data_IF_336008266861
#
_entry.id   IF_336008266861
#
_cell.length_a   1.000
_cell.length_b   1.000
_cell.length_c   1.000
_cell.angle_alpha   90.00
_cell.angle_beta   90.00
_cell.angle_gamma   90.00
#
_symmetry.space_group_name_H-M   'P 1'
#
loop_
_entity.id
_entity.type
_entity.pdbx_description
1 polymer ?
#
# COMPACT_ATOMS: atom_id res chain seq x y z
N UNK A 1 59.32 28.56 12.61
CA UNK A 1 58.01 27.74 13.34
C UNK A 1 57.07 27.69 12.06
N UNK A 2 56.25 26.57 12.02
CA UNK A 2 55.49 25.93 11.54
C UNK A 2 54.13 26.62 12.04
N UNK A 3 53.47 27.34 11.83
CA UNK A 3 52.56 27.37 12.37
C UNK A 3 50.55 26.23 12.32
N UNK A 4 51.39 25.74 13.41
CA UNK A 4 50.11 24.73 13.43
C UNK A 4 48.34 25.29 13.15
N UNK A 5 48.23 25.13 11.81
CA UNK A 5 46.97 25.41 11.91
C UNK A 5 45.80 24.61 12.81
N UNK A 6 44.90 25.13 13.50
CA UNK A 6 43.90 23.96 14.11
C UNK A 6 42.89 23.96 12.67
N UNK A 7 42.94 22.71 12.85
CA UNK A 7 42.01 22.19 11.82
C UNK A 7 40.65 21.99 12.53
N UNK A 8 39.53 22.64 12.43
CA UNK A 8 38.09 22.81 12.96
C UNK A 8 37.50 21.94 11.93
N UNK A 9 36.70 21.11 12.56
CA UNK A 9 35.71 20.13 11.58
C UNK A 9 34.73 21.37 11.41
N UNK A 10 34.41 21.07 9.97
CA UNK A 10 33.50 21.35 9.31
C UNK A 10 31.56 21.07 9.89
N UNK A 11 30.38 21.52 9.79
CA UNK A 11 29.78 21.54 10.29
C UNK A 11 28.57 20.20 9.93
N UNK A 12 29.01 20.11 8.52
CA UNK A 12 28.85 18.61 7.65
C UNK A 12 28.94 17.34 8.79
N UNK A 13 30.57 17.79 9.42
CA UNK A 13 31.51 16.73 10.11
C UNK A 13 30.84 16.54 11.52
N UNK A 14 30.68 17.54 12.00
CA UNK A 14 30.38 17.59 13.74
C UNK A 14 28.51 16.90 13.20
N UNK A 15 27.28 17.32 12.20
CA UNK A 15 26.38 16.58 12.35
C UNK A 15 26.41 15.28 12.06
N UNK A 16 27.79 14.28 11.44
CA UNK A 16 28.14 12.93 11.42
C UNK A 16 28.49 12.67 12.28
N UNK A 17 29.51 13.01 13.41
CA UNK A 17 30.16 12.64 14.11
C UNK A 17 28.81 12.37 15.81
N UNK A 18 27.90 13.18 15.52
CA UNK A 18 26.98 14.18 16.57
C UNK A 18 25.61 12.72 16.10
N UNK A 19 25.56 12.35 14.75
CA UNK A 19 24.36 11.22 14.53
C UNK A 19 25.12 9.64 14.87
N UNK A 20 26.52 9.81 14.59
CA UNK A 20 27.00 8.40 14.99
C UNK A 20 26.73 8.01 16.75
N UNK A 21 27.27 9.26 17.24
CA UNK A 21 27.44 8.86 18.97
C UNK A 21 26.12 9.13 19.02
N UNK A 22 24.95 9.41 19.05
CA UNK A 22 23.31 9.20 18.88
C UNK A 22 23.37 8.32 18.83
N UNK A 23 23.29 7.25 17.37
CA UNK A 23 23.11 6.40 17.23
C UNK A 23 23.73 5.23 18.68
N UNK A 24 24.83 5.35 18.60
CA UNK A 24 25.56 4.39 19.77
C UNK A 24 25.20 4.43 21.30
N UNK A 25 24.74 5.66 21.34
CA UNK A 25 23.78 5.99 23.01
C UNK A 25 22.61 5.07 23.03
N UNK A 26 21.60 5.63 21.68
CA UNK A 26 20.38 4.88 21.30
C UNK A 26 20.52 3.07 21.51
N UNK A 27 21.42 2.74 20.46
CA UNK A 27 21.41 1.40 20.65
C UNK A 27 21.65 0.57 22.41
N UNK A 28 22.86 1.47 23.04
CA UNK A 28 23.25 0.75 24.11
C UNK A 28 21.58 1.03 25.19
N UNK A 29 20.88 1.95 25.06
CA UNK A 29 19.98 2.12 25.55
C UNK A 29 18.73 1.03 24.92
N UNK A 30 18.44 1.05 23.98
CA UNK A 30 17.75 -0.45 22.94
C UNK A 30 18.01 -1.94 23.73
N UNK A 31 19.08 -2.03 24.06
CA UNK A 31 19.88 -3.27 24.15
C UNK A 31 19.53 -3.48 25.74
N UNK A 32 19.43 -2.61 26.14
CA UNK A 32 19.29 -2.94 27.92
C UNK A 32 17.60 -2.57 27.96
N UNK A 33 17.11 -2.35 27.49
CA UNK A 33 15.31 -2.54 27.59
C UNK A 33 15.26 -3.81 27.13
N UNK A 34 15.79 -4.17 26.27
CA UNK A 34 14.95 -5.51 25.46
C UNK A 34 16.22 -6.63 26.72
N UNK A 35 16.71 -6.48 26.79
CA UNK A 35 17.26 -7.37 28.22
C UNK A 35 16.81 -7.50 29.49
N UNK A 36 16.33 -6.45 29.87
CA UNK A 36 15.46 -6.23 31.00
C UNK A 36 13.72 -6.60 30.97
N UNK A 37 13.30 -6.74 29.57
CA UNK A 37 11.90 -7.30 28.97
C UNK A 37 12.31 -8.88 29.07
N UNK A 38 13.04 -9.02 28.88
CA UNK A 38 13.85 -10.47 28.76
C UNK A 38 13.51 -11.38 29.84
N UNK A 39 14.38 -10.73 31.16
CA UNK A 39 14.45 -10.90 32.20
C UNK A 39 13.04 -11.32 32.88
N UNK A 40 12.04 -9.51 32.30
CA UNK A 40 10.68 -10.00 33.24
C UNK A 40 9.95 -10.67 32.23
N UNK A 41 9.97 -11.41 31.45
CA UNK A 41 9.44 -12.39 30.41
C UNK A 41 10.01 -13.53 31.42
N UNK A 42 11.18 -14.05 31.75
CA UNK A 42 11.67 -14.98 32.38
C UNK A 42 11.54 -15.08 33.65
N UNK A 43 10.71 -14.01 34.76
CA UNK A 43 10.38 -13.98 35.81
C UNK A 43 8.72 -14.45 36.03
N UNK A 44 7.78 -13.87 34.71
CA UNK A 44 6.68 -14.20 34.62
C UNK A 44 5.75 -15.22 34.08
N UNK A 45 7.25 -16.03 32.93
CA UNK A 45 6.32 -16.73 32.04
C UNK A 45 5.95 -17.95 32.91
N UNK A 46 5.16 -18.73 32.23
CA UNK A 46 4.87 -19.91 33.06
C UNK A 46 6.01 -21.02 33.03
N UNK A 47 6.53 -21.08 34.22
CA UNK A 47 8.04 -22.14 34.59
C UNK A 47 7.50 -23.74 34.44
N UNK A 48 6.56 -24.00 34.51
CA UNK A 48 6.12 -25.60 33.96
C UNK A 48 6.00 -25.51 32.61
N UNK A 49 5.76 -25.02 31.74
CA UNK A 49 5.80 -25.07 30.31
C UNK A 49 7.02 -24.70 29.50
N UNK A 50 7.66 -23.32 30.09
CA UNK A 50 8.94 -22.73 29.18
C UNK A 50 9.46 -22.93 30.01
N UNK A 51 10.66 -23.91 30.01
CA UNK A 51 12.43 -24.04 31.06
C UNK A 51 13.13 -23.34 30.03
N UNK A 52 13.47 -22.49 31.00
CA UNK A 52 15.44 -21.82 30.65
C UNK A 52 16.10 -22.89 30.59
N UNK A 53 16.35 -22.91 29.55
CA UNK A 53 17.78 -23.73 28.73
C UNK A 53 19.07 -23.13 28.52
N UNK A 54 19.34 -22.00 28.37
CA UNK A 54 20.80 -20.95 28.05
C UNK A 54 20.27 -19.35 27.80
N UNK A 55 21.10 -18.84 27.63
CA UNK A 55 20.96 -17.68 27.15
C UNK A 55 21.67 -17.12 26.07
N UNK A 56 21.13 -17.00 24.72
CA UNK A 56 21.83 -16.91 23.15
C UNK A 56 22.07 -15.45 22.53
N UNK A 57 23.15 -15.01 22.21
CA UNK A 57 23.25 -13.48 21.65
C UNK A 57 22.83 -13.73 20.11
N UNK A 58 22.06 -12.61 19.83
CA UNK A 58 21.39 -12.43 18.57
C UNK A 58 22.06 -10.36 18.29
N UNK A 59 22.70 -10.97 16.80
CA UNK A 59 23.12 -9.55 16.29
C UNK A 59 21.92 -8.94 15.13
N UNK A 60 21.50 -7.51 15.80
CA UNK A 60 20.55 -7.43 15.11
C UNK A 60 20.58 -5.91 14.53
N UNK A 61 20.66 -5.62 13.54
CA UNK A 61 20.57 -3.61 12.69
C UNK A 61 19.35 -3.24 12.91
N UNK A 62 19.58 -1.99 13.82
CA UNK A 62 18.73 -1.71 14.06
C UNK A 62 18.71 0.43 13.28
N UNK A 63 17.35 0.82 13.35
CA UNK A 63 17.22 2.35 13.22
C UNK A 63 18.56 3.35 14.04
N UNK A 64 19.22 2.67 15.06
CA UNK A 64 20.23 3.13 15.86
C UNK A 64 21.25 2.55 15.58
N UNK A 65 22.00 1.61 14.95
CA UNK A 65 22.77 1.23 14.64
C UNK A 65 22.89 -0.33 14.98
N UNK A 66 23.84 -1.06 15.02
CA UNK A 66 24.06 -2.71 14.89
C UNK A 66 24.40 -2.78 16.38
N UNK A 67 22.91 -3.70 17.22
CA UNK A 67 23.31 -3.93 18.56
C UNK A 67 22.77 -6.08 18.81
N UNK A 68 23.62 -6.25 19.85
CA UNK A 68 23.93 -7.39 20.46
C UNK A 68 22.88 -7.54 21.27
N UNK A 69 21.65 -8.22 21.25
CA UNK A 69 21.07 -8.72 22.65
C UNK A 69 21.42 -10.37 22.85
N UNK A 70 21.38 -10.66 24.33
CA UNK A 70 21.80 -11.89 25.29
C UNK A 70 20.56 -11.87 25.79
N UNK A 71 19.65 -12.97 25.04
CA UNK A 71 17.91 -13.22 25.17
C UNK A 71 17.86 -14.60 25.90
N UNK A 72 16.94 -14.76 26.29
CA UNK A 72 16.74 -16.47 27.08
C UNK A 72 16.23 -17.38 25.91
N UNK A 73 16.57 -18.40 25.78
CA UNK A 73 16.15 -19.63 25.18
C UNK A 73 15.67 -20.54 26.34
N UNK A 74 14.26 -20.74 25.85
CA UNK A 74 13.53 -21.95 26.34
C UNK A 74 12.77 -22.54 25.34
N UNK A 75 13.00 -24.11 26.26
CA UNK A 75 11.80 -25.53 25.66
C UNK A 75 10.63 -25.25 25.97
N UNK A 76 9.84 -25.01 25.44
CA UNK A 76 8.00 -26.07 25.34
C UNK A 76 8.16 -26.88 25.76
N UNK A 77 7.69 -27.52 27.04
CA UNK A 77 7.15 -28.67 27.22
C UNK A 77 5.98 -29.41 26.84
N UNK A 78 4.65 -28.47 26.48
CA UNK A 78 3.61 -28.65 25.56
C UNK A 78 3.80 -28.58 24.53
N UNK A 79 4.57 -27.87 23.26
CA UNK A 79 4.45 -27.96 21.84
C UNK A 79 5.71 -28.98 21.44
N UNK A 80 6.71 -29.17 22.53
CA UNK A 80 8.15 -30.05 22.32
C UNK A 80 9.06 -28.64 21.24
N UNK A 81 10.13 -28.76 21.04
CA UNK A 81 10.74 -27.63 20.29
C UNK A 81 11.28 -26.45 21.53
N UNK A 82 12.10 -25.59 20.93
CA UNK A 82 12.50 -24.22 21.64
C UNK A 82 12.31 -23.08 21.31
N UNK A 83 11.78 -21.90 21.94
CA UNK A 83 11.53 -20.45 22.00
C UNK A 83 11.78 -19.70 22.42
N UNK A 84 12.34 -18.47 21.60
CA UNK A 84 12.76 -17.31 22.51
C UNK A 84 11.53 -16.45 22.57
N UNK A 85 11.27 -16.60 24.25
CA UNK A 85 9.64 -15.61 24.31
C UNK A 85 9.93 -14.02 24.01
N UNK A 86 11.13 -13.12 24.29
CA UNK A 86 11.18 -12.07 24.08
C UNK A 86 10.61 -11.78 22.26
N UNK A 87 11.31 -12.86 21.15
CA UNK A 87 11.39 -12.43 20.05
C UNK A 87 9.82 -12.62 19.43
N UNK A 88 9.07 -13.65 20.24
CA UNK A 88 7.57 -13.49 20.32
C UNK A 88 6.65 -12.57 20.73
N UNK A 89 6.85 -12.31 21.76
CA UNK A 89 5.93 -10.67 22.63
C UNK A 89 6.66 -9.52 21.20
N UNK A 90 7.79 -9.33 21.03
CA UNK A 90 7.95 -8.40 20.18
C UNK A 90 7.54 -8.46 18.60
N UNK A 91 7.20 -9.46 18.06
CA UNK A 91 6.95 -9.89 16.92
C UNK A 91 8.25 -9.76 15.87
N UNK A 92 9.33 -10.31 16.79
CA UNK A 92 10.83 -10.12 16.06
C UNK A 92 10.98 -11.66 15.90
N UNK A 93 11.61 -12.21 14.74
CA UNK A 93 11.70 -13.45 14.15
C UNK A 93 13.39 -13.30 14.18
N UNK A 94 14.48 -13.43 15.28
CA UNK A 94 15.47 -13.32 15.29
C UNK A 94 16.45 -13.67 14.50
N UNK A 95 16.48 -14.13 13.20
CA UNK A 95 16.60 -14.92 12.16
C UNK A 95 16.85 -13.71 10.97
N UNK A 96 16.17 -12.46 10.82
CA UNK A 96 16.61 -11.63 10.08
C UNK A 96 17.71 -11.03 10.34
N UNK A 97 18.29 -10.45 11.32
CA UNK A 97 19.72 -9.70 10.94
C UNK A 97 18.92 -8.09 11.36
N UNK A 98 17.85 -7.70 10.97
CA UNK A 98 17.51 -6.06 10.88
C UNK A 98 15.83 -5.94 11.57
N UNK A 99 15.94 -5.12 12.82
CA UNK A 99 14.63 -5.19 12.94
C UNK A 99 12.95 -4.53 12.01
N UNK A 100 12.46 -5.24 12.42
CA UNK A 100 11.32 -5.13 11.83
C UNK A 100 11.33 -3.58 11.27
N UNK A 101 11.67 -2.57 11.92
CA UNK A 101 11.03 -1.14 11.48
C UNK A 101 11.89 -0.37 10.50
N UNK A 102 13.85 -1.18 10.60
CA UNK A 102 14.32 -1.00 9.31
C UNK A 102 13.55 -1.93 8.24
N UNK A 103 13.28 -3.32 8.11
CA UNK A 103 12.43 -3.64 6.98
C UNK A 103 11.57 -3.22 6.25
N UNK A 104 10.26 -3.05 7.53
CA UNK A 104 9.42 -1.73 6.64
C UNK A 104 10.18 -0.29 5.95
N UNK A 105 10.71 0.43 6.71
CA UNK A 105 11.90 0.93 6.04
C UNK A 105 12.19 0.71 4.39
N UNK A 106 13.04 -0.06 4.68
CA UNK A 106 13.89 -0.64 3.14
C UNK A 106 12.66 -1.01 2.37
N UNK A 107 11.73 -1.51 2.26
CA UNK A 107 10.62 -1.90 1.45
C UNK A 107 9.58 -0.93 0.86
N UNK A 108 9.13 0.09 1.93
CA UNK A 108 8.56 1.31 1.73
C UNK A 108 9.46 1.99 0.37
N UNK A 109 10.99 2.31 1.03
CA UNK A 109 11.58 2.94 -0.13
C UNK A 109 11.88 2.36 -1.10
N UNK A 110 11.59 0.68 -1.26
CA UNK A 110 11.81 0.24 -2.75
C UNK A 110 10.80 -0.14 -3.50
N UNK A 111 9.54 0.28 -2.99
CA UNK A 111 8.08 0.52 -3.45
C UNK A 111 8.19 2.11 -3.86
N UNK A 112 8.12 2.61 -3.57
CA UNK A 112 8.16 4.30 -3.87
C UNK A 112 8.95 4.87 -4.34
N UNK A 113 10.63 4.25 -4.20
CA UNK A 113 11.60 4.49 -4.85
C UNK A 113 11.71 3.80 -6.23
N UNK A 114 13.00 4.21 -6.92
CA UNK A 114 13.70 4.22 -7.89
C UNK A 114 13.89 2.52 -8.59
N UNK A 115 14.32 1.60 -7.30
CA UNK A 115 14.94 0.27 -7.51
C UNK A 115 15.13 -0.05 -6.33
N UNK A 116 15.39 -1.23 -6.20
CA UNK A 116 15.64 -2.12 -4.95
C UNK A 116 17.06 -1.54 -4.60
N UNK A 117 17.77 -1.12 -5.81
CA UNK A 117 19.51 -0.43 -5.40
C UNK A 117 19.35 0.90 -4.50
N UNK A 118 18.15 1.00 -5.19
CA UNK A 118 17.87 2.67 -4.70
C UNK A 118 17.39 2.64 -2.95
N UNK A 119 16.59 1.94 -2.62
CA UNK A 119 16.25 1.68 -1.69
C UNK A 119 17.06 0.88 -0.64
N UNK A 120 18.37 0.12 -1.08
CA UNK A 120 19.53 -0.21 -0.27
C UNK A 120 20.60 1.13 0.36
N UNK A 121 21.26 1.63 -1.61
CA UNK A 121 21.42 2.77 -0.93
C UNK A 121 20.93 4.07 0.16
N UNK A 122 19.56 4.30 0.10
CA UNK A 122 18.63 5.62 0.64
C UNK A 122 18.99 4.87 2.00
N UNK A 123 18.88 3.56 2.36
CA UNK A 123 19.10 3.03 4.06
C UNK A 123 20.56 3.40 4.51
N UNK A 124 21.30 2.93 3.70
CA UNK A 124 22.98 3.13 3.93
C UNK A 124 23.16 4.97 4.29
N UNK A 125 22.70 5.33 3.57
CA UNK A 125 22.69 7.05 3.92
C UNK A 125 22.13 7.66 4.47
N UNK A 126 20.91 6.91 5.03
CA UNK A 126 20.25 7.54 6.33
C UNK A 126 20.90 7.30 7.91
N UNK A 127 21.36 5.92 7.67
CA UNK A 127 21.82 4.99 8.41
C UNK A 127 23.30 5.27 8.64
N UNK A 128 24.23 5.54 7.78
CA UNK A 128 25.72 5.72 7.63
C UNK A 128 26.47 4.30 7.53
N UNK A 129 25.84 3.26 7.84
CA UNK A 129 26.22 2.07 6.90
C UNK A 129 25.88 0.99 5.80
N UNK A 130 25.69 0.03 5.69
CA UNK A 130 25.15 -0.85 5.13
C UNK A 130 24.64 -1.93 6.01
N UNK A 131 23.30 -1.65 5.75
CA UNK A 131 22.18 -2.68 6.90
C UNK A 131 21.53 -3.90 6.04
N UNK A 132 21.27 -3.26 4.76
CA UNK A 132 20.62 -4.42 4.10
C UNK A 132 20.79 -3.90 2.54
N UNK A 133 20.88 -5.37 1.73
CA UNK A 133 21.06 -5.67 0.17
C UNK A 133 19.65 -5.63 -0.35
N UNK A 134 20.21 -4.87 -1.71
CA UNK A 134 19.02 -5.04 -2.33
C UNK A 134 17.92 -5.85 -2.62
N UNK A 135 18.97 -7.65 -3.01
CA UNK A 135 18.51 -8.72 -3.08
C UNK A 135 17.82 -9.12 -1.38
N UNK A 136 18.20 -8.94 -0.56
CA UNK A 136 17.54 -9.28 0.62
C UNK A 136 16.18 -8.38 0.33
N UNK A 137 16.19 -6.98 0.04
CA UNK A 137 14.77 -6.01 -0.09
C UNK A 137 14.01 -7.31 -1.01
N UNK A 138 14.50 -7.63 -2.07
CA UNK A 138 13.39 -8.53 -3.44
C UNK A 138 12.73 -9.59 -2.41
N UNK A 139 13.51 -10.42 -1.68
CA UNK A 139 13.59 -11.21 -1.30
C UNK A 139 12.14 -11.41 -0.13
N UNK A 140 12.58 -10.50 0.71
CA UNK A 140 10.60 -9.79 1.60
C UNK A 140 10.17 -10.03 1.24
N UNK A 141 9.69 -8.59 0.30
CA UNK A 141 9.12 -8.13 -0.59
C UNK A 141 8.13 -9.46 -1.35
N UNK A 142 9.20 -10.22 -1.88
CA UNK A 142 8.39 -11.60 -2.52
C UNK A 142 7.63 -12.23 -1.20
N UNK A 143 7.75 -12.70 -0.15
CA UNK A 143 7.38 -13.17 0.86
C UNK A 143 6.23 -12.43 1.91
N UNK A 144 5.92 -11.01 1.73
CA UNK A 144 4.91 -9.66 2.19
C UNK A 144 3.65 -10.56 1.93
N UNK A 145 2.63 -10.44 2.61
CA UNK A 145 1.17 -11.34 2.67
C UNK A 145 0.60 -9.63 3.35
N UNK A 146 -0.27 -9.46 2.69
CA UNK A 146 -1.13 -8.48 2.88
C UNK A 146 -2.46 -8.65 3.62
N UNK A 147 -2.66 -8.54 4.84
CA UNK A 147 -3.52 -9.15 5.55
C UNK A 147 -5.20 -7.69 5.73
N UNK A 148 -6.33 -8.09 5.05
CA UNK A 148 -7.27 -6.97 5.12
C UNK A 148 -7.84 -7.37 6.44
N UNK A 149 -8.25 -5.91 6.97
CA UNK A 149 -9.11 -5.42 7.66
C UNK A 149 -10.24 -5.35 7.37
N UNK A 150 -11.41 -6.04 8.00
CA UNK A 150 -13.07 -5.59 7.29
C UNK A 150 -13.21 -4.29 7.67
N UNK A 151 -13.62 -3.57 6.89
CA UNK A 151 -14.53 -2.70 7.29
C UNK A 151 -15.43 -2.75 8.23
N UNK A 152 -15.88 -1.67 9.10
CA UNK A 152 -16.66 -1.24 10.27
C UNK A 152 -17.90 -0.87 9.10
N UNK A 153 -19.08 -1.33 10.51
CA UNK A 153 -20.28 -1.56 10.07
C UNK A 153 -21.13 -0.36 9.59
N UNK A 154 -20.56 0.56 8.63
CA UNK A 154 -21.66 1.68 8.37
C UNK A 154 -21.62 1.63 6.45
N UNK A 155 -22.36 0.41 5.83
CA UNK A 155 -22.35 0.34 4.45
C UNK A 155 -23.25 1.60 4.05
N UNK A 156 -22.91 2.06 2.83
CA UNK A 156 -23.43 3.21 1.71
C UNK A 156 -24.06 2.48 0.66
N UNK A 157 -25.23 2.90 0.07
CA UNK A 157 -26.22 2.14 -0.54
C UNK A 157 -24.95 2.00 -2.16
N UNK A 158 -24.05 3.13 -2.32
CA UNK A 158 -23.85 3.10 -3.34
C UNK A 158 -22.36 3.10 -3.14
N UNK A 159 -21.57 2.61 -3.96
CA UNK A 159 -20.26 1.79 -4.73
C UNK A 159 -19.74 2.50 -5.54
N UNK A 160 -18.73 3.54 -5.96
CA UNK A 160 -18.37 3.67 -7.21
C UNK A 160 -16.93 3.02 -7.01
N UNK A 161 -16.86 2.64 -8.54
CA UNK A 161 -15.91 1.59 -9.00
C UNK A 161 -15.00 2.01 -10.23
N UNK A 162 -13.94 2.64 -10.64
CA UNK A 162 -12.69 2.72 -11.52
C UNK A 162 -11.64 1.50 -11.81
N UNK A 163 -12.26 1.09 -12.98
CA UNK A 163 -11.38 -0.03 -13.31
C UNK A 163 -10.43 0.49 -14.89
N UNK A 164 -9.52 0.31 -14.74
CA UNK A 164 -8.20 0.28 -16.06
C UNK A 164 -7.29 -0.75 -16.04
N UNK A 165 -6.68 -1.16 -17.22
CA UNK A 165 -5.71 -1.99 -17.48
C UNK A 165 -4.29 -1.12 -17.82
N UNK A 166 -3.48 -1.93 -17.20
CA UNK A 166 -1.78 -1.46 -17.00
C UNK A 166 -1.41 -2.56 -17.71
N UNK A 167 -0.51 -2.34 -18.98
CA UNK A 167 -0.02 -3.19 -19.73
C UNK A 167 1.70 -2.82 -18.89
N UNK A 168 2.23 -4.08 -18.47
CA UNK A 168 2.90 -4.54 -18.17
C UNK A 168 4.17 -5.27 -18.86
N UNK A 169 5.76 -4.85 -19.10
CA UNK A 169 6.33 -5.53 -19.66
C UNK A 169 6.80 -7.35 -18.53
N UNK A 170 6.60 -8.14 -19.20
CA UNK A 170 7.09 -9.35 -18.26
C UNK A 170 8.88 -9.73 -18.77
N UNK A 171 9.39 -10.62 -18.00
CA UNK A 171 10.44 -10.78 -18.30
C UNK A 171 10.13 -12.44 -18.51
N UNK A 172 11.32 -13.18 -19.52
CA UNK A 172 11.05 -14.55 -20.02
C UNK A 172 9.57 -15.56 -20.82
N UNK A 173 8.87 -14.63 -20.70
CA UNK A 173 7.62 -14.73 -21.51
C UNK A 173 7.17 -14.89 -23.00
N UNK A 174 6.74 -15.46 -23.35
CA UNK A 174 6.14 -15.20 -25.00
C UNK A 174 5.50 -14.15 -25.51
N UNK A 175 5.12 -13.63 -24.62
CA UNK A 175 4.37 -12.02 -24.77
C UNK A 175 5.22 -11.15 -23.89
N UNK A 176 5.80 -10.24 -24.44
CA UNK A 176 6.15 -9.35 -24.37
C UNK A 176 6.13 -8.49 -22.65
N UNK A 177 4.72 -8.30 -22.95
CA UNK A 177 3.94 -7.83 -22.14
C UNK A 177 2.54 -8.00 -21.34
N UNK A 178 2.11 -7.97 -20.08
CA UNK A 178 0.70 -8.35 -20.00
C UNK A 178 -0.32 -7.06 -19.09
N UNK A 179 -1.84 -6.88 -19.42
CA UNK A 179 -2.09 -6.78 -19.12
C UNK A 179 -2.70 -6.54 -17.45
N UNK A 180 -2.56 -5.68 -16.51
CA UNK A 180 -2.83 -6.17 -15.11
C UNK A 180 -4.22 -4.91 -14.90
N UNK A 181 -5.10 -5.71 -14.42
CA UNK A 181 -6.67 -5.66 -14.42
C UNK A 181 -6.55 -4.85 -13.31
N UNK A 182 -6.97 -3.48 -13.00
CA UNK A 182 -7.02 -3.02 -11.83
C UNK A 182 -7.66 -2.66 -11.51
N UNK A 183 -9.09 -2.71 -10.39
CA UNK A 183 -9.95 -1.62 -10.22
C UNK A 183 -9.72 -0.67 -8.76
N UNK A 184 -10.92 0.30 -8.88
CA UNK A 184 -10.33 1.26 -7.28
C UNK A 184 -12.26 1.17 -7.01
N UNK A 185 -12.12 0.75 -5.74
CA UNK A 185 -13.61 0.82 -5.09
C UNK A 185 -13.43 2.11 -3.84
N UNK A 186 -14.92 2.83 -3.99
CA UNK A 186 -14.80 3.84 -2.98
C UNK A 186 -16.06 4.43 -2.67
N UNK A 187 -16.64 4.51 -1.36
CA UNK A 187 -18.14 4.91 -1.04
C UNK A 187 -18.61 6.82 -1.58
N UNK A 188 -17.35 7.30 -2.01
CA UNK A 188 -18.01 8.70 -2.58
C UNK A 188 -17.20 9.68 -2.10
N UNK A 189 -17.49 10.73 -2.13
CA UNK A 189 -16.56 12.03 -1.98
C UNK A 189 -16.54 12.92 -0.16
N UNK A 190 -15.56 13.16 0.12
CA UNK A 190 -15.89 14.08 1.35
C UNK A 190 -14.43 15.10 0.58
N UNK A 191 -15.28 16.39 0.94
CA UNK A 191 -15.13 18.00 0.62
C UNK A 191 -14.67 18.49 1.36
N UNK A 192 -13.54 18.90 1.44
CA UNK A 192 -13.10 19.71 2.88
C UNK A 192 -12.00 20.78 2.39
N UNK A 193 -12.88 22.41 1.97
CA UNK A 193 -12.58 22.94 1.38
C UNK A 193 -12.27 22.99 0.17
N UNK A 194 -10.86 23.93 -0.92
CA UNK A 194 -10.55 22.80 -2.08
C UNK A 194 -10.19 21.63 -2.45
N UNK A 195 -9.98 21.02 -1.21
CA UNK A 195 -9.56 19.43 -1.53
C UNK A 195 -10.83 18.48 -1.27
N UNK A 196 -10.29 17.30 -2.10
CA UNK A 196 -11.39 16.22 -2.17
C UNK A 196 -10.71 15.29 -1.82
N UNK A 197 -11.38 14.30 -0.77
CA UNK A 197 -10.45 13.33 -0.55
C UNK A 197 -11.97 11.74 -1.27
N UNK A 198 -11.40 10.50 -1.21
CA UNK A 198 -12.48 9.13 -1.65
C UNK A 198 -12.60 8.84 -0.12
N UNK A 199 -13.90 8.23 -0.18
CA UNK A 199 -14.09 7.51 1.13
C UNK A 199 -14.06 5.88 0.81
N UNK A 200 -13.35 5.30 2.25
CA UNK A 200 -13.15 4.31 2.67
C UNK A 200 -12.28 3.69 0.79
N UNK A 201 -11.64 4.25 0.39
CA UNK A 201 -10.84 3.99 -0.99
C UNK A 201 -10.22 2.55 -1.10
N UNK A 202 -10.94 1.57 -1.32
CA UNK A 202 -9.92 0.62 -1.85
C UNK A 202 -9.06 -0.23 -3.01
N UNK A 203 -8.25 -0.90 -3.48
CA UNK A 203 -7.97 -1.35 -4.92
C UNK A 203 -7.60 -2.69 -4.91
N UNK A 204 -8.59 -3.57 -6.44
CA UNK A 204 -8.63 -4.85 -6.50
C UNK A 204 -7.46 -4.85 -7.40
N UNK A 205 -6.69 -5.86 -7.60
CA UNK A 205 -6.43 -6.48 -8.65
C UNK A 205 -6.27 -7.45 -8.59
N UNK A 206 -6.96 -8.29 -10.21
CA UNK A 206 -6.82 -9.37 -10.58
C UNK A 206 -6.09 -10.54 -10.53
N UNK A 207 -5.51 -10.87 -10.06
CA UNK A 207 -4.74 -11.81 -9.98
C UNK A 207 -5.09 -13.68 -10.49
N UNK A 208 -6.34 -14.19 -10.20
CA UNK A 208 -7.10 -15.70 -10.77
C UNK A 208 -7.20 -15.84 -11.95
N UNK A 209 -7.66 -16.88 -11.99
CA UNK A 209 -8.05 -17.46 -13.98
C UNK A 209 -9.16 -17.15 -14.16
N UNK A 210 -10.05 -17.17 -12.93
CA UNK A 210 -11.65 -16.44 -13.01
C UNK A 210 -11.84 -15.44 -13.91
N UNK A 211 -12.98 -15.22 -14.28
CA UNK A 211 -13.65 -14.25 -15.02
C UNK A 211 -13.31 -12.73 -13.80
N UNK A 212 -12.68 -11.73 -14.34
CA UNK A 212 -12.64 -10.70 -13.42
C UNK A 212 -13.38 -10.14 -12.13
N UNK A 213 -14.74 -10.00 -13.28
CA UNK A 213 -15.66 -9.94 -11.87
C UNK A 213 -16.54 -10.96 -11.25
N UNK A 214 -15.80 -12.01 -11.34
CA UNK A 214 -16.15 -12.96 -10.29
C UNK A 214 -15.55 -12.82 -9.19
N UNK A 215 -13.93 -12.62 -9.32
CA UNK A 215 -12.59 -12.05 -8.20
C UNK A 215 -12.98 -10.73 -7.90
N UNK A 216 -13.83 -9.80 -8.45
CA UNK A 216 -14.11 -8.48 -7.75
C UNK A 216 -15.24 -8.87 -7.39
N UNK A 217 -16.51 -9.59 -7.09
CA UNK A 217 -17.36 -9.49 -6.24
C UNK A 217 -17.18 -10.40 -5.10
N UNK A 218 -16.39 -11.08 -4.90
CA UNK A 218 -15.44 -11.63 -3.84
C UNK A 218 -15.14 -10.36 -3.08
N UNK A 219 -14.24 -9.72 -3.71
CA UNK A 219 -13.30 -8.76 -2.84
C UNK A 219 -14.09 -7.29 -2.57
N UNK A 220 -15.52 -7.41 -3.04
CA UNK A 220 -16.45 -6.18 -2.45
C UNK A 220 -17.50 -7.03 -1.35
N UNK A 221 -17.68 -8.25 -1.43
CA UNK A 221 -17.99 -9.23 -0.49
C UNK A 221 -16.92 -8.74 0.80
N UNK A 222 -16.24 -9.22 1.02
CA UNK A 222 -14.96 -8.95 1.60
C UNK A 222 -14.78 -7.36 2.14
N UNK A 223 -14.77 -6.79 1.75
CA UNK A 223 -13.88 -5.45 2.16
C UNK A 223 -14.89 -4.16 2.54
N UNK A 224 -16.51 -4.27 1.43
CA UNK A 224 -17.39 -3.51 1.93
C UNK A 224 -19.15 -4.34 2.19
N UNK A 225 -18.93 -5.33 2.63
CA UNK A 225 -19.95 -6.32 2.69
C UNK A 225 -21.45 -6.14 1.56
N UNK A 226 -20.63 -6.05 0.74
CA UNK A 226 -21.57 -5.90 -0.50
C UNK A 226 -23.02 -7.06 -0.66
N UNK A 227 -23.49 -6.62 -0.73
CA UNK A 227 -25.23 -7.18 -1.27
C UNK A 227 -25.74 -6.54 -2.09
N UNK A 228 -25.68 -7.60 -3.52
CA UNK A 228 -26.42 -7.28 -4.98
C UNK A 228 -27.83 -6.83 -4.97
N UNK A 229 -28.72 -7.20 -3.54
CA UNK A 229 -29.92 -6.41 -3.64
C UNK A 229 -30.45 -5.13 -2.93
N UNK A 230 -29.49 -4.76 -1.87
CA UNK A 230 -29.26 -3.64 -1.61
C UNK A 230 -28.17 -2.37 -2.21
N UNK A 231 -27.49 -2.45 -2.79
CA UNK A 231 -25.93 -1.76 -2.98
C UNK A 231 -26.16 -1.43 -4.58
N UNK A 232 -25.87 -0.29 -4.52
CA UNK A 232 -25.74 0.46 -6.42
C UNK A 232 -24.55 0.08 -6.90
N UNK A 233 -24.01 -0.07 -8.05
CA UNK A 233 -22.32 -0.08 -8.42
C UNK A 233 -22.43 0.88 -9.58
N UNK A 234 -22.10 1.64 -9.38
CA UNK A 234 -21.24 3.04 -10.54
C UNK A 234 -20.33 2.56 -10.94
N UNK A 235 -19.71 1.88 -12.12
CA UNK A 235 -18.45 1.74 -12.59
C UNK A 235 -18.30 2.44 -13.73
N UNK A 236 -16.87 2.61 -13.61
CA UNK A 236 -16.29 3.81 -14.61
C UNK A 236 -15.10 3.06 -15.00
N UNK A 237 -14.90 3.12 -16.88
CA UNK A 237 -13.91 2.32 -17.42
C UNK A 237 -13.75 2.73 -18.58
N UNK A 238 -12.43 2.64 -19.70
CA UNK A 238 -12.77 2.70 -21.30
C UNK A 238 -13.08 2.41 -22.27
N UNK A 239 -14.51 1.01 -21.69
CA UNK A 239 -14.99 0.71 -22.60
C UNK A 239 -14.39 -0.99 -23.31
N UNK A 240 -13.32 -1.21 -23.02
CA UNK A 240 -12.62 -2.61 -23.26
C UNK A 240 -13.48 -3.78 -22.88
N UNK A 241 -14.00 -4.83 -24.03
CA UNK A 241 -14.94 -5.88 -23.63
C UNK A 241 -14.87 -6.87 -21.95
N UNK A 242 -13.75 -6.90 -21.82
CA UNK A 242 -13.61 -7.17 -20.52
C UNK A 242 -13.96 -6.62 -19.03
N UNK A 243 -14.52 -5.07 -19.25
CA UNK A 243 -14.80 -3.84 -18.67
C UNK A 243 -16.42 -4.14 -18.98
N UNK A 244 -16.61 -4.03 -20.09
CA UNK A 244 -18.10 -3.73 -20.28
C UNK A 244 -19.07 -4.85 -19.90
N UNK A 245 -17.83 -6.08 -19.80
CA UNK A 245 -19.00 -7.62 -18.99
C UNK A 245 -19.62 -7.10 -17.85
N UNK A 246 -19.16 -6.30 -17.26
CA UNK A 246 -19.95 -5.76 -16.21
C UNK A 246 -21.51 -6.03 -15.60
N UNK A 247 -21.96 -5.05 -17.06
CA UNK A 247 -23.31 -4.68 -17.33
C UNK A 247 -24.09 -6.34 -17.45
N UNK A 248 -23.46 -7.30 -17.75
CA UNK A 248 -24.02 -9.39 -17.90
C UNK A 248 -23.71 -8.89 -16.29
N UNK A 249 -23.07 -9.19 -16.22
CA UNK A 249 -23.02 -9.75 -14.23
C UNK A 249 -23.75 -8.85 -13.51
N UNK A 250 -23.87 -8.15 -13.15
CA UNK A 250 -24.31 -6.90 -12.04
C UNK A 250 -25.66 -6.28 -12.46
N UNK A 251 -26.62 -6.28 -12.22
CA UNK A 251 -28.22 -6.13 -12.24
C UNK A 251 -28.19 -4.97 -11.85
N UNK A 252 -27.44 -4.65 -10.60
CA UNK A 252 -27.62 -2.88 -10.00
C UNK A 252 -26.29 -2.35 -10.42
N UNK A 253 -26.02 -1.97 -11.58
CA UNK A 253 -24.77 -1.26 -11.79
C UNK A 253 -25.44 -0.30 -13.34
N UNK A 254 -24.49 0.74 -13.11
CA UNK A 254 -24.83 1.59 -13.90
C UNK A 254 -23.31 1.85 -14.34
N UNK A 255 -22.93 1.58 -16.45
CA UNK A 255 -21.60 1.77 -16.56
C UNK A 255 -21.97 3.01 -17.15
N UNK A 256 -20.24 4.17 -16.59
CA UNK A 256 -20.56 5.01 -17.13
C UNK A 256 -18.83 4.38 -17.63
N UNK A 257 -18.66 5.64 -19.35
CA UNK A 257 -17.71 5.32 -20.07
C UNK A 257 -16.72 6.60 -19.56
N UNK A 258 -15.19 5.97 -19.26
CA UNK A 258 -14.46 7.54 -18.98
C UNK A 258 -14.12 8.18 -19.47
N UNK A 259 -14.86 9.15 -19.16
CA UNK A 259 -15.06 10.46 -19.83
C UNK A 259 -13.70 11.24 -20.32
N UNK A 260 -12.28 11.22 -19.36
CA UNK A 260 -11.39 11.55 -19.85
C UNK A 260 -10.63 11.25 -20.92
N UNK A 261 -10.72 9.67 -20.86
CA UNK A 261 -10.41 8.94 -22.65
C UNK A 261 -11.08 9.21 -23.85
N UNK A 262 -12.58 9.60 -23.30
CA UNK A 262 -13.59 10.09 -24.45
C UNK A 262 -13.01 11.42 -24.81
N UNK A 263 -12.89 12.45 -23.62
CA UNK A 263 -12.61 13.77 -24.02
C UNK A 263 -10.90 13.98 -24.48
N UNK A 264 -10.17 12.96 -24.31
CA UNK A 264 -8.97 12.46 -25.13
C UNK A 264 -8.76 12.18 -26.50
N UNK A 265 -9.41 11.67 -26.62
CA UNK A 265 -10.01 10.97 -28.27
C UNK A 265 -10.67 11.77 -29.04
N UNK A 266 -11.87 13.12 -28.44
CA UNK A 266 -11.98 13.99 -28.79
C UNK A 266 -11.20 15.09 -29.39
N UNK A 267 -10.56 15.40 -28.60
CA UNK A 267 -9.02 16.61 -28.61
C UNK A 267 -8.16 15.51 -29.67
N UNK A 268 -8.16 14.57 -29.84
CA UNK A 268 -6.85 13.80 -30.86
C UNK A 268 -7.60 14.18 -32.23
N UNK A 269 -9.05 13.62 -32.28
CA UNK A 269 -9.62 13.63 -33.50
C UNK A 269 -10.41 15.26 -34.24
N UNK A 270 -10.33 15.41 -33.09
CA UNK A 270 -10.74 17.38 -33.41
C UNK A 270 -10.28 18.81 -33.17
N UNK A 271 -9.13 18.76 -32.62
CA UNK A 271 -8.06 19.81 -32.30
C UNK A 271 -7.79 20.50 -33.37
N UNK A 272 -8.83 22.10 -33.70
CA UNK A 272 -8.63 22.54 -34.65
C UNK A 272 -9.76 22.58 -35.39
N UNK A 273 -10.44 21.44 -35.62
CA UNK A 273 -11.99 21.45 -36.16
C UNK A 273 -13.05 22.35 -35.90
N UNK A 274 -14.05 23.06 -36.78
CA UNK A 274 -15.11 23.98 -36.49
C UNK A 274 -16.00 23.38 -35.54
N UNK A 275 -16.24 21.87 -35.38
CA UNK A 275 -17.13 21.22 -34.47
C UNK A 275 -16.90 20.73 -32.98
N UNK A 276 -15.18 21.13 -32.83
CA UNK A 276 -14.26 20.54 -31.63
C UNK A 276 -15.29 21.61 -30.44
N UNK A 277 -15.89 22.58 -30.46
CA UNK A 277 -16.19 22.97 -29.59
C UNK A 277 -17.64 22.93 -29.11
N UNK A 278 -18.65 22.54 -30.17
CA UNK A 278 -19.62 21.85 -29.63
C UNK A 278 -19.97 20.71 -29.40
N UNK A 279 -19.39 19.56 -29.96
CA UNK A 279 -18.48 18.19 -29.22
C UNK A 279 -18.23 17.92 -27.83
N UNK A 280 -17.46 18.83 -27.21
CA UNK A 280 -17.26 18.89 -26.36
C UNK A 280 -18.25 19.50 -25.06
N UNK A 281 -18.95 20.28 -25.83
CA UNK A 281 -20.20 20.93 -24.94
C UNK A 281 -21.26 20.02 -24.70
N UNK A 282 -21.76 19.18 -25.92
CA UNK A 282 -22.45 17.73 -25.55
C UNK A 282 -21.91 17.29 -24.37
N UNK A 283 -20.56 16.74 -24.53
CA UNK A 283 -20.31 15.47 -23.62
C UNK A 283 -20.03 16.08 -22.28
N UNK A 284 -20.05 17.76 -22.05
CA UNK A 284 -20.07 18.19 -20.62
C UNK A 284 -21.24 18.27 -20.13
N UNK A 285 -22.01 18.58 -20.87
CA UNK A 285 -23.90 18.18 -20.47
C UNK A 285 -23.70 17.27 -20.26
N UNK A 286 -23.48 15.94 -20.64
CA UNK A 286 -23.99 14.61 -20.73
C UNK A 286 -25.42 14.35 -21.91
N UNK A 287 -25.44 14.88 -22.41
CA UNK A 287 -26.13 14.66 -23.99
C UNK A 287 -25.97 13.86 -24.50
N UNK A 288 -25.74 12.67 -24.57
CA UNK A 288 -25.13 11.59 -25.19
C UNK A 288 -25.90 11.61 -26.64
N UNK A 289 -26.97 11.69 -26.70
CA UNK A 289 -27.47 11.39 -27.95
C UNK A 289 -26.94 13.12 -28.76
N UNK A 290 -27.03 14.07 -28.45
CA UNK A 290 -26.52 15.01 -29.24
C UNK A 290 -24.89 14.92 -29.31
N UNK A 291 -24.25 14.42 -28.48
CA UNK A 291 -23.17 14.13 -28.58
C UNK A 291 -22.38 12.94 -29.87
N UNK A 292 -23.44 12.08 -30.03
CA UNK A 292 -23.16 11.14 -30.99
C UNK A 292 -24.11 11.67 -32.42
N UNK A 293 -24.69 12.45 -32.20
CA UNK A 293 -24.86 13.15 -33.75
C UNK A 293 -24.34 14.64 -34.37
N UNK A 294 -23.83 15.09 -33.21
CA UNK A 294 -22.41 15.82 -33.60
C UNK A 294 -21.08 15.00 -34.10
N UNK A 295 -20.75 14.09 -33.48
CA UNK A 295 -19.52 12.77 -33.89
C UNK A 295 -19.86 12.46 -35.63
N UNK A 296 -21.24 12.34 -35.53
CA UNK A 296 -21.79 11.38 -36.70
C UNK A 296 -22.09 12.33 -38.00
N UNK A 297 -21.92 13.51 -37.91
CA UNK A 297 -22.26 15.13 -38.68
C UNK A 297 -20.52 15.67 -38.75
N UNK A 298 -19.62 15.04 -38.48
CA UNK A 298 -18.42 15.07 -38.63
C UNK A 298 -17.48 14.49 -39.74
N UNK A 299 -18.57 12.91 -39.80
CA UNK A 299 -17.52 11.47 -40.74
C UNK A 299 -17.69 12.65 -41.81
N UNK A 300 -16.81 12.18 -42.87
CA UNK A 300 -16.60 12.84 -44.12
C UNK A 300 -15.96 14.61 -44.19
N UNK A 301 -15.76 14.99 -42.99
CA UNK A 301 -15.37 16.38 -43.00
C UNK A 301 -13.74 15.96 -42.31
N UNK A 302 -13.11 15.62 -41.80
CA UNK A 302 -11.95 15.36 -41.53
C UNK A 302 -10.72 15.41 -42.02
N UNK A 303 -9.46 16.14 -41.98
CA UNK A 303 -8.61 16.41 -43.39
C UNK A 303 -7.63 15.12 -43.67
N UNK A 304 -8.13 14.06 -42.34
CA UNK A 304 -7.00 12.53 -42.85
C UNK A 304 -7.99 11.73 -42.74
N UNK A 305 -8.04 10.40 -43.60
CA UNK A 305 -8.15 9.29 -44.00
C UNK A 305 -8.06 8.37 -42.42
N UNK A 306 -6.86 8.42 -41.96
CA UNK A 306 -6.40 7.71 -40.30
C UNK A 306 -7.34 8.21 -39.81
N UNK A 307 -8.07 9.18 -39.39
CA UNK A 307 -8.80 10.16 -38.56
C UNK A 307 -10.12 9.43 -38.75
N UNK A 308 -10.56 9.54 -39.85
CA UNK A 308 -11.80 9.10 -40.67
C UNK A 308 -12.14 7.70 -40.11
N UNK A 309 -11.06 6.98 -40.63
CA UNK A 309 -11.26 5.43 -39.60
C UNK A 309 -11.72 5.20 -38.39
N UNK A 310 -10.66 6.04 -37.67
CA UNK A 310 -10.62 6.54 -36.26
C UNK A 310 -11.91 6.69 -35.60
N UNK A 311 -12.42 7.60 -36.66
CA UNK A 311 -13.95 8.38 -35.93
C UNK A 311 -14.96 7.67 -35.97
N UNK A 312 -14.82 6.68 -36.91
CA UNK A 312 -16.37 5.71 -37.66
C UNK A 312 -15.88 5.00 -36.19
N UNK A 313 -14.78 4.16 -35.49
CA UNK A 313 -14.40 3.15 -34.78
C UNK A 313 -14.76 3.96 -33.42
N UNK A 314 -14.73 5.08 -33.58
CA UNK A 314 -14.83 5.76 -31.58
C UNK A 314 -16.54 5.59 -31.84
N UNK A 315 -17.22 6.52 -32.92
CA UNK A 315 -18.62 6.32 -33.16
C UNK A 315 -19.11 5.01 -32.39
N UNK A 316 -18.70 3.67 -33.15
CA UNK A 316 -18.77 2.50 -33.35
C UNK A 316 -19.18 1.56 -31.60
N UNK A 317 -18.07 2.39 -31.31
CA UNK A 317 -17.68 1.79 -29.77
C UNK A 317 -18.81 2.46 -28.65
N UNK A 318 -18.75 3.83 -29.15
CA UNK A 318 -19.64 4.55 -28.40
C UNK A 318 -21.39 3.98 -28.54
N UNK A 319 -21.32 3.93 -29.79
CA UNK A 319 -22.97 3.72 -29.78
C UNK A 319 -23.55 2.19 -29.53
N UNK A 320 -22.95 1.15 -28.89
CA UNK A 320 -23.04 0.19 -28.07
C UNK A 320 -23.39 0.31 -26.77
N UNK A 321 -23.14 0.99 -26.50
CA UNK A 321 -23.34 1.95 -25.22
C UNK A 321 -24.04 3.07 -24.57
N UNK A 322 -24.72 3.68 -25.47
CA UNK A 322 -25.29 4.73 -25.44
C UNK A 322 -25.55 5.70 -24.31
N UNK A 323 -26.33 4.69 -23.26
CA UNK A 323 -25.97 4.74 -21.68
C UNK A 323 -25.17 5.39 -20.93
N UNK A 324 -24.03 5.21 -21.47
CA UNK A 324 -22.69 5.44 -20.52
C UNK A 324 -22.15 6.98 -21.12
N UNK A 325 -22.67 7.38 -21.61
CA UNK A 325 -22.50 8.62 -22.03
C UNK A 325 -23.02 9.69 -20.96
N UNK A 326 -24.47 8.86 -20.34
CA UNK A 326 -25.20 9.57 -19.65
C UNK A 326 -24.21 9.81 -17.96
N UNK A 327 -25.27 10.85 -17.25
CA UNK A 327 -24.92 10.94 -16.31
C UNK A 327 -25.62 9.87 -15.07
N UNK A 328 -24.76 9.23 -14.28
CA UNK A 328 -24.97 8.37 -13.39
C UNK A 328 -25.90 8.85 -12.49
N UNK A 329 -25.79 10.07 -11.93
CA UNK A 329 -26.60 10.57 -11.27
C UNK A 329 -27.97 10.67 -10.82
N UNK A 330 -28.28 10.96 -12.38
CA UNK A 330 -30.23 11.03 -12.97
C UNK A 330 -30.69 9.43 -12.49
N UNK A 331 -29.86 8.20 -13.44
CA UNK A 331 -30.29 7.06 -12.70
C UNK A 331 -30.01 6.53 -11.39
N UNK A 332 -29.44 7.29 -10.65
CA UNK A 332 -29.13 6.74 -9.48
C UNK A 332 -30.51 7.38 -8.80
N UNK A 333 -31.04 8.92 -8.69
CA UNK A 333 -32.42 9.64 -8.68
C UNK A 333 -33.63 8.88 -8.65
N UNK A 334 -33.55 8.17 -10.05
CA UNK A 334 -34.65 6.60 -9.92
C UNK A 334 -34.57 5.84 -9.18
N UNK A 335 -33.69 5.50 -8.40
CA UNK A 335 -33.56 4.55 -7.05
C UNK A 335 -33.97 4.96 -6.39
N UNK A 336 -34.60 6.51 -5.91
CA UNK A 336 -34.69 7.27 -5.01
C UNK A 336 -33.30 7.50 -3.51
N UNK A 337 -31.88 7.32 -4.35
CA UNK A 337 -30.69 7.87 -3.77
C UNK A 337 -30.50 9.53 -3.73
N UNK A 338 -30.53 9.99 -2.75
CA UNK A 338 -29.85 11.29 -3.11
C UNK A 338 -28.30 11.39 -3.40
N UNK A 339 -27.78 12.00 -4.20
CA UNK A 339 -26.56 12.33 -5.34
C UNK A 339 -26.71 13.82 -4.99
N UNK A 340 -26.91 14.57 -3.99
CA UNK A 340 -26.46 15.91 -4.06
C UNK A 340 -24.80 15.89 -3.74
N UNK A 341 -24.67 14.94 -2.77
CA UNK A 341 -22.85 14.73 -2.52
C UNK A 341 -22.20 14.36 -3.69
N UNK A 342 -22.77 13.86 -5.09
CA UNK A 342 -21.66 12.50 -5.87
C UNK A 342 -21.37 13.80 -6.95
N UNK A 343 -19.92 13.18 -6.98
CA UNK A 343 -19.09 13.74 -8.48
C UNK A 343 -19.08 12.79 -9.52
N UNK A 344 -18.70 13.57 -10.44
CA UNK A 344 -18.00 13.17 -11.74
C UNK A 344 -16.67 12.21 -11.51
N UNK A 345 -17.37 10.69 -11.75
CA UNK A 345 -15.51 10.15 -11.70
C UNK A 345 -14.82 10.33 -12.42
N UNK A 346 -13.20 9.97 -12.08
CA UNK A 346 -12.33 10.60 -13.51
C UNK A 346 -11.07 10.21 -11.73
N UNK A 347 -10.62 9.53 -10.82
CA UNK A 347 -9.64 8.62 -10.03
C UNK A 347 -9.03 7.70 -10.55
N UNK A 348 -9.46 7.18 -11.92
CA UNK A 348 -8.84 5.94 -12.93
C UNK A 348 -7.46 6.34 -12.69
N UNK A 349 -7.32 7.31 -14.17
CA UNK A 349 -5.78 8.40 -14.09
C UNK A 349 -5.05 8.42 -13.36
N UNK A 350 -5.44 8.80 -12.13
CA UNK A 350 -4.42 9.20 -10.95
C UNK A 350 -4.28 8.05 -10.41
N UNK A 351 -4.94 7.09 -10.12
CA UNK A 351 -4.81 5.56 -9.59
C UNK A 351 -3.55 5.07 -10.51
N UNK A 352 -3.98 5.21 -11.88
CA UNK A 352 -3.27 4.03 -13.00
C UNK A 352 -2.00 4.66 -12.86
N UNK A 353 -1.72 6.04 -12.76
CA UNK A 353 -0.72 6.86 -12.95
C UNK A 353 0.40 6.60 -11.51
N UNK A 354 -0.08 6.17 -10.75
CA UNK A 354 1.15 5.64 -9.30
C UNK A 354 1.14 4.26 -9.45
N UNK A 355 0.62 3.71 -9.95
CA UNK A 355 1.20 1.93 -10.38
C UNK A 355 1.73 2.37 -11.70
N UNK A 356 1.72 3.16 -12.62
CA UNK A 356 2.40 2.91 -14.08
C UNK A 356 3.65 3.59 -13.47
N UNK A 357 3.89 4.68 -13.21
CA UNK A 357 5.56 5.18 -11.93
C UNK A 357 6.03 4.55 -11.59
N UNK A 358 5.71 3.18 -11.19
CA UNK A 358 6.77 2.46 -10.65
C UNK A 358 6.98 1.02 -11.64
N UNK A 359 5.90 0.90 -12.34
CA UNK A 359 5.49 -0.65 -13.06
C UNK A 359 6.48 -0.53 -14.06
N UNK A 360 6.21 0.52 -15.08
CA UNK A 360 6.55 0.85 -16.26
C UNK A 360 7.88 1.08 -16.39
N UNK A 361 8.41 2.64 -16.78
CA UNK A 361 9.97 3.02 -17.19
C UNK A 361 11.29 2.60 -17.63
N UNK A 362 10.92 1.36 -18.81
CA UNK A 362 11.70 0.61 -19.01
C UNK A 362 12.29 -0.59 -18.02
N UNK A 363 10.96 -1.15 -17.37
CA UNK A 363 11.59 -2.42 -16.34
C UNK A 363 10.30 -3.28 -16.79
N UNK A 364 11.24 -4.96 -16.45
CA UNK A 364 10.25 -5.80 -16.79
C UNK A 364 10.50 -6.82 -15.60
N UNK A 365 9.42 -7.29 -15.40
CA UNK A 365 9.27 -8.18 -14.27
C UNK A 365 8.94 -9.49 -14.57
N UNK A 366 9.35 -10.87 -13.13
CA UNK A 366 8.95 -11.56 -13.12
C UNK A 366 7.75 -12.14 -12.71
N UNK A 367 6.96 -13.34 -13.42
CA UNK A 367 4.72 -12.79 -12.50
C UNK A 367 5.21 -12.89 -10.76
N UNK A 368 6.07 -13.70 -10.48
CA UNK A 368 5.93 -13.27 -8.65
C UNK A 368 6.27 -12.38 -8.49
N UNK A 369 7.63 -11.74 -9.10
CA UNK A 369 8.01 -10.33 -8.32
C UNK A 369 7.47 -8.70 -8.87
N UNK A 370 5.93 -9.52 -9.88
CA UNK A 370 5.07 -7.72 -10.19
C UNK A 370 3.98 -8.06 -9.15
N UNK A 371 3.53 -9.34 -8.68
CA UNK A 371 2.53 -9.88 -8.20
C UNK A 371 2.90 -9.32 -6.80
N UNK A 372 3.68 -9.51 -5.82
CA UNK A 372 4.33 -9.61 -4.82
C UNK A 372 4.43 -8.42 -4.52
N UNK A 373 4.91 -7.11 -5.51
CA UNK A 373 5.46 -5.98 -5.76
C UNK A 373 4.15 -4.75 -6.02
N UNK A 374 2.72 -5.32 -6.28
CA UNK A 374 1.22 -4.88 -6.49
C UNK A 374 1.20 -4.94 -4.92
N UNK A 375 1.14 -6.13 -4.60
CA UNK A 375 0.23 -6.35 -3.68
C UNK A 375 0.91 -5.42 -2.24
N UNK A 376 2.37 -5.39 -2.47
CA UNK A 376 2.82 -4.14 -1.19
C UNK A 376 2.36 -3.14 -1.25
N UNK A 377 2.22 -2.56 -2.65
CA UNK A 377 1.73 -1.49 -3.23
C UNK A 377 0.41 -1.02 -3.10
N UNK A 378 -0.82 -1.88 -2.89
CA UNK A 378 -1.88 -1.76 -2.31
C UNK A 378 -1.98 -1.61 -0.71
N UNK A 379 -1.19 -2.77 -0.31
CA UNK A 379 -1.33 -2.61 0.86
C UNK A 379 -0.91 -1.43 1.74
N UNK A 380 0.38 -0.74 1.01
CA UNK A 380 0.63 0.20 1.42
C UNK A 380 -0.87 1.84 1.06
N UNK A 381 -1.24 1.86 -0.28
CA UNK A 381 -2.21 2.79 -0.16
C UNK A 381 -3.66 2.56 0.35
N UNK A 382 -3.91 1.55 1.07
CA UNK A 382 -5.52 0.95 1.55
C UNK A 382 -5.05 1.16 2.86
N UNK A 383 -3.88 1.14 3.84
CA UNK A 383 -3.26 1.56 4.73
C UNK A 383 -3.77 -0.38 5.96
N UNK A 384 -3.06 -1.21 4.43
CA UNK A 384 -3.41 -2.22 5.51
C UNK A 384 -2.08 -2.91 6.10
N UNK A 385 -2.26 -3.82 6.93
CA UNK A 385 -1.34 -4.68 7.63
C UNK A 385 -0.48 -5.33 6.64
N UNK A 386 0.21 -5.24 6.84
CA UNK A 386 1.56 -5.91 6.04
C UNK A 386 2.64 -6.51 6.58
N UNK A 387 2.58 -8.04 6.52
CA UNK A 387 3.51 -9.28 7.36
C UNK A 387 4.58 -9.64 6.83
N UNK A 388 5.09 -9.96 6.97
CA UNK A 388 6.17 -10.38 6.13
C UNK A 388 7.00 -11.49 7.02
N UNK A 389 6.17 -12.80 5.62
CA UNK A 389 6.07 -13.45 6.53
C UNK A 389 7.76 -14.79 6.32
N UNK A 390 8.56 -14.47 6.89
CA UNK A 390 9.75 -14.99 7.21
C UNK A 390 9.98 -16.48 7.89
N UNK A 391 8.80 -16.93 8.05
CA UNK A 391 8.85 -18.97 8.88
C UNK A 391 9.37 -19.53 7.78
N UNK A 392 9.96 -20.54 7.71
CA UNK A 392 10.57 -21.86 7.32
C UNK A 392 8.81 -21.76 7.36
N UNK A 393 7.54 -22.10 6.72
CA UNK A 393 6.46 -22.98 6.86
C UNK A 393 6.56 -24.29 6.84
N UNK A 394 6.76 -24.73 7.84
CA UNK A 394 7.02 -26.42 7.86
C UNK A 394 6.29 -26.75 7.33
N UNK A 395 5.57 -28.03 5.96
CA UNK A 395 4.42 -27.89 5.77
C UNK A 395 3.57 -28.65 6.96
N UNK A 396 4.26 -29.09 8.11
CA UNK A 396 3.24 -29.56 9.03
C UNK A 396 2.73 -28.96 10.13
N UNK A 397 2.84 -27.57 9.95
CA UNK A 397 2.27 -26.71 10.97
C UNK A 397 1.03 -25.93 11.06
N UNK A 398 -0.11 -26.85 10.19
CA UNK A 398 -1.14 -26.32 9.72
C UNK A 398 -2.22 -26.21 10.49
N UNK A 399 -2.04 -26.59 11.42
CA UNK A 399 -2.86 -26.59 12.59
C UNK A 399 -1.98 -26.34 13.78
N UNK A 400 -2.47 -24.41 13.92
CA UNK A 400 -2.10 -23.82 15.49
C UNK A 400 -2.59 -22.40 15.01
N UNK A 401 -3.98 -21.82 14.91
CA UNK A 401 -4.31 -20.39 15.06
C UNK A 401 -4.12 -20.54 16.50
N UNK A 402 -2.89 -20.00 17.51
CA UNK A 402 -3.00 -19.96 18.74
C UNK A 402 -3.33 -18.56 19.35
N UNK A 403 -4.92 -18.78 19.85
CA UNK A 403 -5.41 -17.71 20.59
C UNK A 403 -4.89 -17.34 21.81
N UNK A 404 -3.80 -16.75 21.41
CA UNK A 404 -3.29 -16.05 22.92
C UNK A 404 -4.27 -15.51 23.58
N UNK A 405 -4.26 -15.35 25.24
CA UNK A 405 -5.29 -14.78 26.18
C UNK A 405 -4.96 -13.31 25.87
N UNK A 406 -5.71 -12.48 25.32
CA UNK A 406 -5.68 -11.11 24.68
C UNK A 406 -4.78 -10.33 26.32
N UNK A 407 -5.90 -11.04 27.37
CA UNK A 407 -5.00 -10.56 28.72
C UNK A 407 -3.50 -10.40 28.90
N UNK A 408 -3.03 -11.46 28.81
CA UNK A 408 -1.53 -11.52 29.08
C UNK A 408 -0.27 -10.61 28.12
N UNK A 409 -0.94 -10.29 27.00
CA UNK A 409 -0.50 -9.67 25.72
C UNK A 409 -0.64 -7.84 26.77
N UNK A 410 -1.81 -7.54 26.85
CA UNK A 410 -2.58 -6.25 27.75
C UNK A 410 -1.75 -5.53 28.97
N UNK A 411 -1.42 -6.70 29.84
CA UNK A 411 -0.93 -6.83 31.01
C UNK A 411 0.78 -6.75 30.90
N UNK A 412 0.90 -6.73 29.93
CA UNK A 412 2.69 -6.99 29.58
C UNK A 412 2.91 -5.58 28.63
N UNK A 413 2.46 -5.11 27.79
CA UNK A 413 2.09 -3.93 27.01
C UNK A 413 1.81 -2.53 28.45
N UNK A 414 1.11 -3.20 28.97
CA UNK A 414 0.90 -1.89 30.15
C UNK A 414 2.10 -1.63 31.06
N UNK A 415 2.48 -2.65 31.71
CA UNK A 415 3.54 -2.83 32.61
C UNK A 415 4.54 -2.35 32.33
N UNK A 416 5.05 -3.18 30.68
CA UNK A 416 6.16 -2.46 29.94
C UNK A 416 6.31 -0.80 29.84
N UNK A 417 4.83 -0.13 29.61
CA UNK A 417 4.45 1.09 29.41
C UNK A 417 5.12 1.91 30.71
N UNK A 418 4.40 1.66 31.77
CA UNK A 418 4.57 1.87 32.93
C UNK A 418 6.23 1.94 33.64
N UNK A 419 6.48 0.61 33.54
CA UNK A 419 8.37 0.73 33.58
C UNK A 419 9.21 0.97 32.73
N UNK A 420 8.85 1.50 31.44
CA UNK A 420 9.65 2.60 30.82
C UNK A 420 9.56 3.94 31.60
N UNK A 421 8.60 4.54 31.53
CA UNK A 421 8.12 5.38 31.91
C UNK A 421 8.89 6.39 33.40
N UNK A 422 8.85 5.22 34.11
CA UNK A 422 9.14 5.10 36.18
C UNK A 422 10.56 4.36 36.67
N UNK A 423 11.29 3.83 35.74
CA UNK A 423 12.26 2.97 35.75
C UNK A 423 13.69 2.92 34.72
N UNK A 424 13.94 4.50 34.20
CA UNK A 424 14.67 4.59 33.71
C UNK A 424 15.63 5.63 34.54
N UNK A 425 16.46 5.02 35.39
CA UNK A 425 17.22 5.19 36.46
C UNK A 425 18.34 6.16 35.50
N UNK A 426 18.33 6.04 34.07
CA UNK A 426 19.44 6.62 33.87
C UNK A 426 18.96 8.35 32.98
N UNK A 427 17.59 8.39 33.24
CA UNK A 427 16.94 9.87 32.98
C UNK A 427 16.54 10.80 34.29
N UNK A 428 16.80 9.54 35.71
CA UNK A 428 16.44 10.10 36.86
C UNK A 428 17.63 10.19 37.58
N UNK A 429 19.13 9.94 37.09
CA UNK A 429 19.99 10.00 37.41
C UNK A 429 21.23 11.32 36.97
N UNK A 430 20.62 12.34 35.63
CA UNK A 430 21.78 13.09 35.12
C UNK A 430 20.55 14.35 34.87
N UNK A 431 19.90 14.75 35.70
CA UNK A 431 18.90 16.01 36.14
C UNK A 431 20.77 17.29 35.50
N UNK A 432 19.68 18.04 34.40
CA UNK A 432 21.04 19.00 33.72
C UNK A 432 22.15 18.82 32.68
N UNK A 433 21.86 17.39 32.29
CA UNK A 433 22.51 17.38 30.98
C UNK A 433 21.67 17.26 29.87
N UNK A 434 22.43 17.55 28.42
CA UNK A 434 21.77 17.75 27.25
C UNK A 434 20.28 17.01 26.55
N UNK A 435 21.45 15.62 27.16
CA UNK A 435 20.56 14.75 26.37
C UNK A 435 19.27 14.33 27.75
N UNK A 436 18.89 14.62 28.46
CA UNK A 436 17.85 14.61 29.68
C UNK A 436 17.16 15.55 29.01
N UNK A 437 17.06 16.44 28.83
CA UNK A 437 16.64 18.03 28.26
C UNK A 437 15.67 17.12 26.93
N UNK A 438 16.64 16.42 25.55
CA UNK A 438 16.30 16.14 24.89
C UNK A 438 15.40 14.88 24.63
N UNK A 439 15.65 13.94 26.08
CA UNK A 439 14.68 12.80 26.07
C UNK A 439 13.29 13.56 26.44
N UNK A 440 13.75 14.37 27.38
CA UNK A 440 12.28 14.97 27.97
C UNK A 440 11.02 16.25 26.88
N UNK A 441 12.03 16.14 25.88
CA UNK A 441 10.91 16.49 24.96
C UNK A 441 10.45 15.67 24.10
N UNK A 442 11.04 14.57 24.01
CA UNK A 442 10.64 13.43 23.34
C UNK A 442 9.04 12.86 24.33
N UNK A 443 8.81 13.29 25.76
CA UNK A 443 8.01 12.93 26.41
C UNK A 443 6.54 12.98 26.49
N UNK A 444 6.39 14.01 25.07
CA UNK A 444 5.35 14.57 24.67
C UNK A 444 4.58 13.97 23.31
N UNK A 445 5.41 12.78 22.67
CA UNK A 445 4.83 12.42 21.77
C UNK A 445 3.96 11.38 21.61
#
# INVERSE_FOLDING_TARGET
MKKDTIQLPTLKELEKDLFVMLQKTFGEVLTKQLEEMDQQIAENRDKKRFYLQDKRAVEMDTSFGSIIINRNYYRDREKGGYVYLLDHYLEFEGSKGFSPLVETMAMEMAVQGTSYRHASSMIEKLLGYKVISHETIRQHLLQTEVTFVKPTDQLRKVLFVEVDGLYVKRQRGKRRGREEKIASVHEGWIVNGKRTSLIAKRHYVHKGKEAFWEGFEQFLIDNYNYNPSEHHLVINGDGAQWITACQDHYKNAFFVIDRFHVAREVKTLFKGHKRYRVIRKKLAQYDAKGFLVELNSAVGTLENEKKEERLEEFIQQLSKYPQALGDYREWLKEKDIDTSHYRPMGSAEGTMSVFAKRLKNGRSWCDKGIQAFIDFMVGMKDELEIKTILGRINPNDQTASVSQPKYYVEKLKSSVGELTRNNLSYLNRQKGKPIYHALQALRGF
#
